data_IF_267482758017
#
_entry.id   IF_267482758017
#
_cell.length_a   1.000
_cell.length_b   1.000
_cell.length_c   1.000
_cell.angle_alpha   90.00
_cell.angle_beta   90.00
_cell.angle_gamma   90.00
#
_symmetry.space_group_name_H-M   'P 1'
#
loop_
_entity.id
_entity.type
_entity.pdbx_description
1 polymer ?
#
# COMPACT_ATOMS: atom_id res chain seq x y z
N UNK A 1 -22.58 -7.43 -9.93
CA UNK A 1 -22.21 -8.13 -8.95
C UNK A 1 -23.33 -8.11 -7.64
N UNK A 2 -23.38 -8.66 -6.97
CA UNK A 2 -24.22 -9.05 -6.12
C UNK A 2 -23.25 -7.98 -5.03
N UNK A 3 -24.03 -6.97 -4.10
CA UNK A 3 -23.96 -5.86 -3.21
C UNK A 3 -23.04 -6.73 -1.97
N UNK A 4 -21.74 -5.33 -1.84
CA UNK A 4 -21.06 -6.48 -0.53
C UNK A 4 -20.40 -5.41 -0.16
N UNK A 5 -21.02 -5.07 1.50
CA UNK A 5 -20.64 -4.45 2.48
C UNK A 5 -19.72 -5.45 3.32
N UNK A 6 -18.44 -4.71 4.43
CA UNK A 6 -18.19 -4.85 5.25
C UNK A 6 -17.69 -4.10 6.45
N UNK A 7 -18.19 -4.15 7.32
CA UNK A 7 -17.84 -3.42 8.76
C UNK A 7 -17.28 -4.18 9.94
N UNK A 8 -16.05 -3.57 10.15
CA UNK A 8 -14.88 -3.79 11.34
C UNK A 8 -14.94 -2.36 12.35
N UNK A 9 -15.53 -2.65 13.56
CA UNK A 9 -14.90 -2.15 14.65
C UNK A 9 -14.42 -2.37 15.95
N UNK A 10 -12.85 -1.36 16.67
CA UNK A 10 -12.75 -1.87 17.63
C UNK A 10 -12.58 -1.10 18.71
N UNK A 11 -12.97 -1.78 19.78
CA UNK A 11 -12.48 -0.78 20.96
C UNK A 11 -11.34 -1.03 21.80
N UNK A 12 -10.01 -0.35 22.20
CA UNK A 12 -9.12 0.11 22.02
C UNK A 12 -8.99 0.42 23.75
N UNK A 13 -9.54 1.57 23.94
CA UNK A 13 -9.34 1.94 25.57
C UNK A 13 -10.41 1.33 26.58
N UNK A 14 -11.13 0.89 26.17
CA UNK A 14 -12.26 0.51 27.18
C UNK A 14 -12.90 -0.69 26.38
N UNK A 15 -12.83 -2.05 26.93
CA UNK A 15 -13.84 -3.43 26.18
C UNK A 15 -15.06 -2.42 26.49
N UNK A 16 -15.82 -3.21 25.50
CA UNK A 16 -17.42 -3.30 25.65
C UNK A 16 -17.82 -4.11 26.96
N UNK A 17 -18.62 -3.33 27.70
CA UNK A 17 -19.76 -4.56 28.68
C UNK A 17 -20.31 -4.65 28.45
N UNK A 18 -20.99 -6.37 28.81
CA UNK A 18 -22.01 -6.90 28.38
C UNK A 18 -23.36 -5.92 27.60
N UNK A 19 -24.07 -5.32 28.83
CA UNK A 19 -25.02 -4.56 28.29
C UNK A 19 -24.52 -3.73 26.67
N UNK A 20 -23.48 -3.19 26.41
CA UNK A 20 -23.45 -2.80 25.22
C UNK A 20 -23.11 -3.45 23.84
N UNK A 21 -22.66 -5.09 24.16
CA UNK A 21 -22.79 -6.02 23.71
C UNK A 21 -24.27 -6.67 22.94
N UNK A 22 -24.89 -6.66 24.29
CA UNK A 22 -26.48 -7.27 23.90
C UNK A 22 -26.70 -6.03 22.74
N UNK A 23 -26.70 -4.73 23.37
CA UNK A 23 -27.33 -3.79 22.59
C UNK A 23 -26.61 -4.08 21.02
N UNK A 24 -25.42 -4.35 20.65
CA UNK A 24 -25.21 -4.40 19.22
C UNK A 24 -25.62 -5.53 18.60
N UNK A 25 -25.91 -6.28 19.16
CA UNK A 25 -26.34 -7.93 18.99
C UNK A 25 -27.42 -7.76 18.55
N UNK A 26 -28.15 -6.75 19.19
CA UNK A 26 -30.01 -6.36 18.88
C UNK A 26 -29.88 -5.61 17.45
N UNK A 27 -28.82 -5.35 17.33
CA UNK A 27 -29.23 -4.49 15.80
C UNK A 27 -28.22 -5.52 14.63
N UNK A 28 -27.09 -6.23 14.88
CA UNK A 28 -26.95 -7.31 13.74
C UNK A 28 -26.27 -8.84 15.14
N UNK A 29 -27.48 -9.80 14.37
CA UNK A 29 -27.76 -11.03 14.68
C UNK A 29 -26.56 -11.93 14.36
N UNK A 30 -26.00 -11.68 13.04
CA UNK A 30 -24.83 -12.55 12.75
C UNK A 30 -23.32 -11.67 12.70
N UNK A 31 -23.44 -10.75 13.17
CA UNK A 31 -22.00 -10.02 13.86
C UNK A 31 -21.59 -10.93 14.76
N UNK A 32 -20.13 -10.99 14.17
CA UNK A 32 -19.17 -11.08 15.52
C UNK A 32 -18.75 -10.31 16.62
N UNK A 33 -19.06 -10.52 17.72
CA UNK A 33 -19.08 -9.22 19.13
C UNK A 33 -18.39 -9.67 19.84
N UNK A 34 -16.94 -9.59 19.76
CA UNK A 34 -16.29 -9.31 21.10
C UNK A 34 -16.09 -8.14 22.31
N UNK A 35 -15.49 -8.21 23.27
CA UNK A 35 -15.20 -7.05 24.56
C UNK A 35 -14.75 -5.75 23.57
N UNK A 36 -14.07 -6.18 22.21
CA UNK A 36 -12.65 -4.98 21.07
C UNK A 36 -13.22 -5.23 20.57
N UNK A 37 -13.98 -6.22 19.44
CA UNK A 37 -14.42 -5.55 17.98
C UNK A 37 -15.97 -5.62 17.79
N UNK A 38 -16.25 -5.46 17.03
CA UNK A 38 -17.65 -5.86 16.10
C UNK A 38 -17.04 -5.88 14.74
N UNK A 39 -17.71 -7.32 14.07
CA UNK A 39 -17.24 -7.47 12.56
C UNK A 39 -18.45 -8.16 12.12
N UNK A 40 -18.95 -7.62 11.01
CA UNK A 40 -19.60 -8.54 9.92
C UNK A 40 -20.10 -7.80 8.32
N UNK A 41 -20.01 -8.88 7.51
CA UNK A 41 -20.50 -8.42 6.28
C UNK A 41 -21.62 -8.98 5.71
N UNK A 42 -21.93 -7.71 4.80
CA UNK A 42 -23.38 -7.90 4.26
C UNK A 42 -23.46 -8.17 2.81
N UNK A 43 -24.58 -9.08 2.07
CA UNK A 43 -24.17 -9.59 1.16
C UNK A 43 -26.16 -9.31 0.05
N UNK A 44 -26.84 -8.73 1.37
CA UNK A 44 -28.04 -8.03 1.03
C UNK A 44 -28.58 -7.11 2.29
N UNK A 45 -28.40 -6.01 1.97
CA UNK A 45 -29.33 -5.07 2.74
C UNK A 45 -27.86 -4.30 4.20
N UNK A 46 -28.27 -3.63 5.16
CA UNK A 46 -26.92 -2.83 5.27
C UNK A 46 -27.47 -3.12 7.22
N UNK A 47 -25.92 -2.45 7.74
CA UNK A 47 -26.15 -2.10 9.24
C UNK A 47 -27.48 -1.49 9.53
N UNK A 48 -27.69 -2.68 10.69
CA UNK A 48 -29.08 -1.69 11.16
C UNK A 48 -28.94 -1.24 12.05
N UNK A 49 -27.70 -0.04 12.19
CA UNK A 49 -27.42 0.98 13.24
C UNK A 49 -26.50 1.92 12.39
N UNK A 50 -26.09 3.19 12.93
CA UNK A 50 -25.82 4.30 12.80
C UNK A 50 -23.53 3.61 12.91
N UNK A 51 -22.91 3.64 12.45
CA UNK A 51 -21.27 3.79 12.70
C UNK A 51 -21.16 4.65 13.35
N UNK A 52 -21.62 5.94 12.86
CA UNK A 52 -20.91 7.18 13.55
C UNK A 52 -21.39 7.46 15.16
N UNK A 53 -22.59 7.10 15.50
CA UNK A 53 -23.05 6.67 16.77
C UNK A 53 -22.67 5.70 17.55
N UNK A 54 -22.19 5.19 17.27
CA UNK A 54 -21.32 3.48 17.71
C UNK A 54 -19.98 4.29 18.01
N UNK A 55 -19.21 5.00 17.28
CA UNK A 55 -17.66 5.39 17.24
C UNK A 55 -17.92 6.53 18.27
N UNK A 56 -18.70 7.35 18.20
CA UNK A 56 -19.04 8.43 19.34
C UNK A 56 -19.24 7.42 21.01
N UNK A 57 -19.79 6.26 21.11
CA UNK A 57 -20.19 5.54 22.37
C UNK A 57 -19.14 4.74 22.30
N UNK A 58 -18.78 3.74 21.65
CA UNK A 58 -18.25 2.60 21.78
C UNK A 58 -16.85 2.19 22.06
N UNK A 59 -16.53 2.61 20.34
CA UNK A 59 -15.31 2.49 19.48
C UNK A 59 -14.63 3.57 19.35
N UNK A 60 -13.27 2.55 19.38
CA UNK A 60 -12.33 3.63 18.68
C UNK A 60 -11.59 3.56 17.43
N UNK A 61 -11.91 2.44 16.48
CA UNK A 61 -11.25 3.33 15.31
C UNK A 61 -12.73 1.96 14.04
N UNK A 62 -13.14 2.29 13.30
CA UNK A 62 -14.01 1.28 12.25
C UNK A 62 -13.25 1.52 10.97
N UNK A 63 -13.44 0.26 10.44
CA UNK A 63 -13.40 0.45 8.92
C UNK A 63 -14.85 0.08 7.91
N UNK A 64 -15.14 0.67 6.80
CA UNK A 64 -16.00 0.16 5.94
C UNK A 64 -15.24 -0.07 4.71
N UNK A 65 -15.65 -1.14 3.77
CA UNK A 65 -15.11 -1.63 2.68
C UNK A 65 -16.69 -1.83 1.94
N UNK A 66 -16.98 -1.60 1.01
CA UNK A 66 -18.20 -2.01 -0.01
C UNK A 66 -17.67 -2.01 -1.42
N UNK A 67 -18.17 -3.20 -2.18
CA UNK A 67 -17.50 -3.30 -3.62
C UNK A 67 -18.08 -2.75 -4.78
N UNK A 68 -18.88 -1.61 -4.04
CA UNK A 68 -18.96 -0.55 -4.99
C UNK A 68 -18.11 0.79 -4.84
N UNK A 69 -16.25 0.44 -5.12
CA UNK A 69 -15.56 0.80 -4.43
C UNK A 69 -15.42 2.24 -3.82
N UNK A 70 -16.41 2.57 -2.37
CA UNK A 70 -16.39 3.06 -1.52
C UNK A 70 -15.94 2.14 -0.26
N UNK A 71 -15.04 3.32 0.82
CA UNK A 71 -14.14 2.77 1.67
C UNK A 71 -14.09 3.99 2.65
N UNK A 72 -14.12 3.45 3.90
CA UNK A 72 -14.13 4.85 5.21
C UNK A 72 -13.21 4.02 6.41
N UNK A 73 -12.60 5.01 6.98
CA UNK A 73 -11.81 4.41 8.00
C UNK A 73 -11.94 5.69 8.88
N UNK A 74 -12.51 5.55 10.32
CA UNK A 74 -12.70 6.33 11.35
C UNK A 74 -11.65 5.95 12.79
N UNK A 75 -11.29 7.18 13.30
CA UNK A 75 -10.17 6.92 14.41
C UNK A 75 -11.00 8.23 15.22
N UNK A 76 -10.91 7.53 16.19
CA UNK A 76 -11.63 8.61 18.01
C UNK A 76 -10.22 8.49 18.32
N UNK A 77 -10.19 10.19 18.71
CA UNK A 77 -8.68 10.64 19.73
C UNK A 77 -9.62 11.65 20.87
N UNK A 78 -9.00 11.57 21.78
CA UNK A 78 -9.08 12.61 22.87
C UNK A 78 -9.34 13.81 22.51
N UNK A 79 -9.90 14.53 22.99
CA UNK A 79 -10.23 15.97 22.64
C UNK A 79 -9.12 17.01 22.32
N UNK A 80 -8.31 16.83 23.73
CA UNK A 80 -6.97 17.50 23.96
C UNK A 80 -5.72 17.15 23.26
N UNK A 81 -6.28 16.09 22.33
CA UNK A 81 -4.93 15.67 21.16
C UNK A 81 -4.44 16.72 20.35
N UNK A 82 -5.80 17.66 19.96
CA UNK A 82 -5.72 18.50 18.59
C UNK A 82 -5.98 19.49 19.00
N UNK A 83 -5.41 20.90 18.27
CA UNK A 83 -6.00 21.94 18.29
C UNK A 83 -7.34 22.22 16.94
N UNK A 84 -8.24 22.82 16.94
CA UNK A 84 -9.19 22.88 15.82
C UNK A 84 -8.91 23.52 15.00
N UNK A 85 -7.98 24.69 14.72
CA UNK A 85 -6.95 25.33 14.02
C UNK A 85 -6.30 24.16 13.19
N UNK A 86 -5.65 23.46 13.65
CA UNK A 86 -4.28 22.74 13.18
C UNK A 86 -5.52 21.92 12.06
N UNK A 87 -6.45 21.28 12.93
CA UNK A 87 -7.52 19.91 11.83
C UNK A 87 -8.07 20.85 10.55
N UNK A 88 -8.53 22.13 10.50
CA UNK A 88 -9.10 22.64 9.89
C UNK A 88 -8.56 23.06 8.38
N UNK A 89 -6.99 23.00 8.56
CA UNK A 89 -5.73 23.25 8.05
C UNK A 89 -5.94 21.81 6.64
N UNK A 90 -6.33 20.80 7.10
CA UNK A 90 -6.09 19.83 6.26
C UNK A 90 -7.12 18.89 6.26
N UNK A 91 -8.71 19.78 6.84
CA UNK A 91 -9.99 18.74 6.53
C UNK A 91 -10.16 19.49 4.62
N UNK A 92 -11.24 18.71 4.01
CA UNK A 92 -11.78 18.38 2.70
C UNK A 92 -13.02 18.46 3.08
N UNK A 93 -13.81 18.05 1.97
CA UNK A 93 -15.21 18.12 1.31
C UNK A 93 -15.88 16.85 1.74
N UNK A 94 -15.30 15.81 1.58
CA UNK A 94 -15.45 14.44 1.79
C UNK A 94 -14.43 13.44 2.21
N UNK A 95 -13.45 13.54 1.23
CA UNK A 95 -12.05 12.47 1.72
C UNK A 95 -11.45 12.58 2.94
N UNK A 96 -11.36 13.66 3.46
CA UNK A 96 -10.98 13.77 4.82
C UNK A 96 -11.73 14.77 6.00
N UNK A 97 -12.71 14.58 6.86
CA UNK A 97 -13.45 15.11 7.81
C UNK A 97 -13.18 15.03 9.29
N UNK A 98 -13.19 16.16 9.83
CA UNK A 98 -13.08 16.11 11.46
C UNK A 98 -14.56 16.83 12.33
N UNK A 99 -15.08 15.24 12.72
CA UNK A 99 -16.01 15.76 13.73
C UNK A 99 -15.65 16.07 15.14
N UNK A 100 -15.86 17.26 15.41
CA UNK A 100 -15.67 18.05 17.15
C UNK A 100 -16.70 17.17 18.25
N UNK A 101 -16.86 16.76 18.90
CA UNK A 101 -17.50 16.09 20.06
C UNK A 101 -17.29 16.81 21.52
N UNK A 102 -17.87 16.75 23.10
CA UNK A 102 -17.43 17.20 23.82
C UNK A 102 -16.09 16.47 24.28
N UNK A 103 -15.43 15.42 24.42
CA UNK A 103 -15.39 14.22 25.01
C UNK A 103 -13.48 14.32 23.62
N UNK A 104 -13.87 14.21 22.75
CA UNK A 104 -13.21 13.60 21.66
C UNK A 104 -13.29 14.11 19.92
N UNK A 105 -12.40 14.35 19.10
CA UNK A 105 -12.41 14.40 18.04
C UNK A 105 -12.71 12.81 17.09
N UNK A 106 -13.62 13.17 16.28
CA UNK A 106 -13.54 11.79 15.09
C UNK A 106 -13.48 11.97 13.89
N UNK A 107 -11.88 11.28 13.28
CA UNK A 107 -11.52 11.67 12.25
C UNK A 107 -12.08 10.45 11.02
N UNK A 108 -12.61 11.13 9.90
CA UNK A 108 -12.87 9.61 9.09
C UNK A 108 -11.80 10.10 7.68
N UNK A 109 -11.32 8.79 7.32
CA UNK A 109 -11.00 9.28 5.65
C UNK A 109 -11.80 8.58 5.18
N UNK A 110 -12.53 8.69 3.98
CA UNK A 110 -13.09 8.21 2.84
C UNK A 110 -12.51 8.41 1.74
N UNK A 111 -12.75 7.21 0.19
CA UNK A 111 -13.19 7.12 -0.77
C UNK A 111 -14.44 6.70 -1.14
N UNK A 112 -15.08 7.72 -1.84
CA UNK A 112 -16.25 7.30 -2.13
C UNK A 112 -16.80 6.82 -3.74
N UNK A 113 -15.58 6.82 -4.75
CA UNK A 113 -15.59 6.55 -5.80
C UNK A 113 -14.11 5.96 -6.42
N UNK A 114 -14.38 4.56 -7.11
CA UNK A 114 -13.25 5.08 -7.44
C UNK A 114 -13.45 3.81 -8.67
N UNK A 115 -12.04 3.72 -9.96
CA UNK A 115 -12.12 3.48 -10.65
C UNK A 115 -11.06 1.23 -11.24
N UNK A 116 -11.07 1.46 -9.27
CA UNK A 116 -10.03 0.11 -10.12
C UNK A 116 -11.34 -1.19 -9.24
N UNK A 117 -12.11 -1.20 -9.67
CA UNK A 117 -12.94 -2.49 -9.65
C UNK A 117 -12.75 -3.50 -9.59
N UNK A 118 -11.42 -3.66 -10.31
CA UNK A 118 -10.51 -5.50 -9.45
C UNK A 118 -10.60 -5.43 -8.31
N UNK A 119 -9.58 -4.24 -7.33
CA UNK A 119 -9.37 -4.02 -6.38
C UNK A 119 -10.47 -4.48 -5.37
N UNK A 120 -11.64 -4.11 -5.72
CA UNK A 120 -13.05 -3.54 -4.80
C UNK A 120 -13.83 -5.03 -5.15
N UNK A 121 -13.42 -5.29 -6.49
CA UNK A 121 -13.59 -7.09 -6.51
C UNK A 121 -13.26 -8.40 -5.83
N UNK A 122 -11.70 -8.23 -5.71
CA UNK A 122 -10.99 -9.38 -5.01
C UNK A 122 -10.74 -9.24 -3.60
N UNK A 123 -10.67 -8.32 -3.10
CA UNK A 123 -10.79 -7.38 -1.59
C UNK A 123 -12.13 -7.17 -0.94
N UNK A 124 -12.12 -7.86 -0.11
CA UNK A 124 -13.78 -8.44 1.01
C UNK A 124 -13.09 -7.36 2.43
N UNK A 125 -12.75 -5.98 2.02
CA UNK A 125 -12.35 -5.75 3.42
C UNK A 125 -11.72 -5.59 4.82
N UNK A 126 -11.28 -7.48 4.79
CA UNK A 126 -10.59 -7.89 5.68
C UNK A 126 -9.26 -7.68 5.78
N UNK A 127 -8.75 -7.41 7.30
CA UNK A 127 -7.14 -7.20 7.23
C UNK A 127 -7.06 -6.07 7.31
N UNK A 128 -8.16 -4.76 6.40
CA UNK A 128 -7.40 -3.33 6.58
C UNK A 128 -7.47 -2.91 8.25
N UNK A 129 -8.21 -2.85 9.38
CA UNK A 129 -7.91 -2.97 10.20
C UNK A 129 -7.35 -3.13 11.04
N UNK A 130 -6.35 -4.07 11.15
CA UNK A 130 -4.59 -4.32 11.49
C UNK A 130 -4.21 -3.53 10.93
N UNK A 131 -3.81 -3.27 9.68
CA UNK A 131 -3.16 -2.27 8.68
C UNK A 131 -3.39 -0.55 9.15
N UNK A 132 -4.55 -0.60 9.51
CA UNK A 132 -4.75 0.91 9.53
C UNK A 132 -4.98 1.53 11.31
N UNK A 133 -5.61 0.80 12.26
CA UNK A 133 -5.66 0.83 13.59
C UNK A 133 -4.27 1.38 14.27
N UNK A 134 -2.83 1.29 14.08
CA UNK A 134 -1.67 1.78 14.85
C UNK A 134 -1.63 3.46 14.15
N UNK A 135 -2.53 4.30 13.02
CA UNK A 135 -2.50 5.38 12.82
C UNK A 135 -3.14 6.11 14.13
N UNK A 136 -3.99 5.89 14.57
CA UNK A 136 -4.19 6.00 15.92
C UNK A 136 -3.23 6.45 16.99
N UNK A 137 -2.49 5.68 17.35
CA UNK A 137 -1.08 6.20 18.03
C UNK A 137 0.00 7.42 17.97
N UNK A 138 -0.31 6.83 16.06
CA UNK A 138 1.07 7.62 15.54
C UNK A 138 0.57 9.24 15.65
N UNK A 139 -0.96 9.53 15.07
CA UNK A 139 -1.64 10.47 15.82
C UNK A 139 -1.76 10.99 17.38
N UNK A 140 -1.83 10.35 18.18
CA UNK A 140 -1.50 9.92 19.83
C UNK A 140 0.31 10.61 20.03
N UNK A 141 0.68 9.95 19.39
CA UNK A 141 2.25 10.74 19.26
C UNK A 141 2.94 12.13 18.63
N UNK A 142 1.82 12.56 18.11
CA UNK A 142 1.63 14.10 17.17
C UNK A 142 2.26 13.76 15.54
N UNK A 143 2.63 12.96 15.42
CA UNK A 143 2.23 12.45 13.85
C UNK A 143 1.21 12.99 12.96
N UNK A 144 1.51 13.98 12.45
CA UNK A 144 0.53 14.80 11.45
C UNK A 144 0.55 14.18 10.25
N UNK A 145 1.22 13.67 9.89
CA UNK A 145 1.21 13.03 8.34
C UNK A 145 -0.33 12.01 7.68
N UNK A 146 -0.97 11.54 8.83
CA UNK A 146 -2.32 10.81 8.50
C UNK A 146 -3.16 11.75 7.94
N UNK A 147 -3.28 13.08 8.47
CA UNK A 147 -3.95 14.37 8.41
C UNK A 147 -3.53 14.74 7.04
N UNK A 148 -2.38 15.04 6.81
CA UNK A 148 -1.47 15.79 5.09
C UNK A 148 -2.35 14.38 4.42
N UNK A 149 -2.15 13.19 4.54
CA UNK A 149 -2.24 12.06 3.48
C UNK A 149 -4.04 12.32 3.41
N UNK A 150 -5.09 12.37 4.14
CA UNK A 150 -6.32 13.15 4.18
C UNK A 150 -6.51 13.88 3.33
N UNK A 151 -6.01 14.71 3.73
CA UNK A 151 -5.84 16.31 2.34
C UNK A 151 -5.03 16.00 1.18
N UNK A 152 -4.55 15.26 0.67
CA UNK A 152 -3.57 15.03 -0.70
C UNK A 152 -4.98 13.53 -1.10
N UNK A 153 -5.60 12.63 -0.08
CA UNK A 153 -7.14 12.14 -0.58
C UNK A 153 -8.10 13.01 -1.51
N UNK A 154 -8.14 14.59 -0.76
CA UNK A 154 -8.96 15.31 -1.30
C UNK A 154 -8.15 15.89 -2.81
N UNK A 155 -7.42 16.16 -2.55
CA UNK A 155 -6.74 16.86 -3.93
C UNK A 155 -6.76 15.71 -5.33
N UNK A 156 -6.51 14.48 -4.77
CA UNK A 156 -6.47 13.11 -5.97
C UNK A 156 -8.17 13.31 -6.31
N UNK A 157 -9.05 13.24 -4.89
CA UNK A 157 -10.30 13.30 -5.01
C UNK A 157 -11.40 14.71 -6.34
N UNK A 158 -10.25 15.97 -6.18
CA UNK A 158 -11.12 16.92 -7.24
C UNK A 158 -11.33 18.18 -5.92
N UNK A 159 -11.42 17.64 -4.93
CA UNK A 159 -12.27 18.64 -3.44
C UNK A 159 -11.58 20.03 -2.97
N UNK A 160 -10.55 19.85 -3.80
CA UNK A 160 -9.62 20.86 -3.23
C UNK A 160 -8.76 22.12 -4.61
N UNK A 161 -9.17 22.96 -5.05
CA UNK A 161 -8.91 24.19 -5.97
C UNK A 161 -7.41 23.98 -6.64
N UNK A 162 -7.15 23.85 -7.93
CA UNK A 162 -5.95 23.74 -8.09
C UNK A 162 -5.04 25.28 -7.85
N UNK A 163 -5.63 26.53 -7.21
CA UNK A 163 -5.32 27.66 -7.06
C UNK A 163 -4.63 27.57 -5.47
N UNK A 164 -5.92 26.73 -4.91
CA UNK A 164 -5.55 26.51 -3.20
C UNK A 164 -3.94 26.27 -2.67
N UNK A 165 -3.75 26.62 -2.01
CA UNK A 165 -2.07 26.45 -1.54
C UNK A 165 -2.30 25.71 0.08
N UNK A 166 -1.36 24.95 -0.58
CA UNK A 166 -0.92 23.56 0.14
C UNK A 166 -0.14 23.89 1.84
N UNK A 167 -1.43 22.74 2.30
CA UNK A 167 -1.05 22.79 4.03
C UNK A 167 0.69 22.83 3.88
N UNK A 168 1.04 23.52 5.21
CA UNK A 168 2.94 22.93 5.40
C UNK A 168 3.31 21.27 5.63
N UNK A 169 3.58 20.85 4.63
CA UNK A 169 4.05 19.30 4.48
C UNK A 169 4.51 19.10 6.06
N UNK A 170 4.38 17.92 6.32
CA UNK A 170 4.77 17.13 7.63
C UNK A 170 6.12 16.68 7.28
N UNK A 171 7.10 16.90 7.86
CA UNK A 171 8.91 15.90 8.16
C UNK A 171 8.52 14.38 7.91
N UNK A 172 9.24 13.26 7.14
CA UNK A 172 9.12 12.17 6.63
C UNK A 172 8.12 11.65 6.03
N UNK A 173 7.81 13.04 5.23
CA UNK A 173 6.99 12.44 3.87
C UNK A 173 6.89 11.47 3.30
N UNK A 174 8.81 11.58 2.56
CA UNK A 174 9.16 10.38 2.14
C UNK A 174 9.75 9.07 2.78
N UNK A 175 9.80 9.07 4.16
CA UNK A 175 9.52 7.73 4.36
C UNK A 175 8.41 7.06 5.64
N UNK A 176 7.09 7.75 4.65
CA UNK A 176 6.41 6.61 5.43
C UNK A 176 6.09 5.72 5.93
N UNK A 177 5.26 5.30 7.06
CA UNK A 177 5.32 4.14 8.50
C UNK A 177 4.32 3.21 7.26
N UNK A 178 4.43 2.39 7.67
CA UNK A 178 3.52 0.52 7.44
C UNK A 178 2.42 1.31 7.10
N UNK A 179 1.64 1.81 8.48
CA UNK A 179 0.25 2.06 8.49
C UNK A 179 0.02 3.17 7.51
N UNK A 180 0.54 4.54 7.38
CA UNK A 180 0.50 5.49 6.33
C UNK A 180 0.53 5.28 4.81
N UNK A 181 1.56 4.15 4.49
CA UNK A 181 1.30 3.64 3.57
C UNK A 181 0.32 2.85 3.41
N UNK A 182 -0.45 1.99 3.90
CA UNK A 182 -1.75 1.64 4.37
C UNK A 182 -2.80 2.60 3.74
N UNK A 183 -2.67 3.68 4.43
CA UNK A 183 -3.71 4.65 4.32
C UNK A 183 -3.37 4.99 2.93
N UNK A 184 -2.53 5.52 2.73
CA UNK A 184 -2.32 5.73 1.28
C UNK A 184 -2.87 4.73 0.12
N UNK A 185 -2.72 3.70 0.40
CA UNK A 185 -3.20 2.27 -0.29
C UNK A 185 -4.61 2.51 -0.49
N UNK A 186 -5.29 2.49 1.02
CA UNK A 186 -6.58 2.33 1.58
C UNK A 186 -7.49 3.57 0.25
N UNK A 187 -7.16 4.66 0.46
CA UNK A 187 -7.69 5.79 -0.12
C UNK A 187 -7.14 6.03 -1.41
N UNK A 188 -6.52 5.49 -2.35
CA UNK A 188 -5.43 5.22 -3.33
C UNK A 188 -4.89 6.70 -3.93
N UNK A 189 -3.83 6.86 -2.83
CA UNK A 189 -3.96 7.94 -3.07
C UNK A 189 -2.60 7.93 -4.12
N UNK A 190 -2.58 9.13 -5.22
CA UNK A 190 -1.20 8.61 -6.63
C UNK A 190 -0.27 8.48 -5.66
N UNK A 191 0.74 7.52 -5.98
CA UNK A 191 2.40 7.62 -5.14
C UNK A 191 3.26 8.93 -5.78
N UNK A 192 3.02 9.02 -7.08
CA UNK A 192 3.66 10.40 -7.61
C UNK A 192 3.73 11.69 -6.94
N UNK A 193 1.92 11.46 -6.19
CA UNK A 193 1.95 12.58 -5.38
C UNK A 193 2.36 12.68 -4.09
N UNK A 194 2.52 11.53 -2.99
CA UNK A 194 3.04 11.32 -1.93
C UNK A 194 4.58 11.51 -2.20
N UNK A 195 5.27 11.42 -3.84
CA UNK A 195 6.35 11.72 -3.93
C UNK A 195 7.13 13.00 -4.06
N UNK A 196 5.98 13.97 -5.00
CA UNK A 196 5.79 15.22 -4.90
C UNK A 196 5.93 15.98 -3.57
N UNK A 197 4.47 15.74 -2.91
CA UNK A 197 4.54 16.04 -1.34
C UNK A 197 5.63 15.96 -0.63
N UNK A 198 6.77 14.94 -0.58
CA UNK A 198 8.23 15.05 0.04
C UNK A 198 9.13 15.40 -0.39
N UNK A 199 9.16 16.29 -1.62
CA UNK A 199 9.98 16.83 -2.11
C UNK A 199 11.03 17.83 -1.06
N UNK A 200 10.55 18.36 -0.25
CA UNK A 200 10.78 19.20 0.64
C UNK A 200 11.85 18.35 2.00
N UNK A 201 11.33 17.25 2.17
CA UNK A 201 12.27 16.05 3.18
C UNK A 201 13.14 15.81 2.36
N UNK A 202 12.98 15.36 1.27
CA UNK A 202 14.43 14.69 0.64
C UNK A 202 15.55 15.86 0.30
N UNK A 203 15.14 17.16 0.12
CA UNK A 203 15.94 18.20 -0.03
C UNK A 203 16.64 18.73 1.31
N UNK A 204 15.98 18.11 2.48
CA UNK A 204 16.31 18.88 3.84
C UNK A 204 17.43 18.02 3.93
N UNK A 205 18.94 18.50 4.85
CA UNK A 205 19.80 17.08 5.18
C UNK A 205 19.45 16.37 5.71
N UNK A 206 20.25 15.08 5.50
CA UNK A 206 19.50 14.15 6.33
C UNK A 206 20.49 14.18 7.93
N UNK A 207 18.97 14.31 8.82
CA UNK A 207 19.72 14.40 10.04
C UNK A 207 20.32 13.37 10.85
N UNK A 208 20.80 12.03 10.35
CA UNK A 208 21.42 11.13 10.85
C UNK A 208 22.24 11.16 11.00
N UNK A 209 22.90 12.41 11.65
CA UNK A 209 24.08 12.55 12.26
C UNK A 209 23.79 13.36 13.51
N UNK A 210 23.93 12.60 15.10
CA UNK A 210 24.06 12.98 16.62
C UNK A 210 23.98 14.86 17.07
N UNK A 211 23.44 15.74 16.59
CA UNK A 211 23.33 16.95 16.96
C UNK A 211 22.68 17.34 15.82
N UNK A 212 21.34 17.89 16.16
CA UNK A 212 20.86 18.84 15.50
C UNK A 212 20.34 20.14 16.29
N UNK A 213 21.69 20.98 15.91
CA UNK A 213 21.84 22.10 16.65
C UNK A 213 20.27 22.94 16.69
N UNK A 214 19.25 23.01 16.45
CA UNK A 214 18.08 23.55 15.84
C UNK A 214 17.22 22.72 17.47
N UNK A 215 17.06 21.46 17.18
CA UNK A 215 16.82 20.57 18.82
C UNK A 215 17.58 21.16 20.19
N UNK A 216 18.85 20.85 19.76
CA UNK A 216 19.69 20.95 21.10
C UNK A 216 19.24 22.54 21.91
N UNK A 217 19.78 23.71 20.66
CA UNK A 217 19.16 24.91 21.43
C UNK A 217 17.73 24.93 21.68
N UNK A 218 16.99 24.24 21.36
CA UNK A 218 15.57 24.77 22.15
C UNK A 218 15.54 23.77 22.86
N UNK A 219 15.95 22.76 23.04
CA UNK A 219 16.42 22.05 24.45
C UNK A 219 17.22 22.69 25.62
N UNK A 220 18.06 23.39 25.26
CA UNK A 220 18.07 24.38 26.20
C UNK A 220 17.49 25.45 26.90
N UNK A 221 16.91 25.98 26.09
CA UNK A 221 15.59 26.87 26.27
C UNK A 221 14.46 26.35 27.29
N UNK A 222 14.40 24.88 27.23
CA UNK A 222 12.81 24.35 27.93
C UNK A 222 13.33 24.35 28.87
N UNK A 223 12.22 24.98 29.83
CA UNK A 223 12.26 25.47 31.66
C UNK A 223 12.13 24.07 31.97
N UNK A 224 13.38 24.03 32.98
CA UNK A 224 13.20 22.54 34.17
C UNK A 224 12.68 21.94 34.64
N UNK A 225 11.50 22.77 34.94
CA UNK A 225 10.31 22.22 35.38
C UNK A 225 9.27 21.47 34.25
N UNK A 226 9.23 21.66 32.82
CA UNK A 226 8.92 21.19 31.79
C UNK A 226 9.95 19.91 31.35
N UNK A 227 11.29 20.14 31.33
CA UNK A 227 11.80 18.69 31.36
C UNK A 227 11.81 18.01 32.61
N UNK A 228 11.26 17.92 33.62
CA UNK A 228 10.88 17.03 34.62
C UNK A 228 9.47 16.57 34.20
N UNK A 229 8.52 17.36 33.54
CA UNK A 229 6.93 17.17 33.66
C UNK A 229 7.31 15.48 32.35
N UNK A 230 7.74 16.16 31.61
CA UNK A 230 8.04 15.10 30.43
C UNK A 230 8.93 13.38 30.60
N UNK A 231 9.84 13.72 31.56
CA UNK A 231 10.65 12.97 32.35
C UNK A 231 9.82 11.91 33.41
N UNK A 232 8.74 12.73 33.64
CA UNK A 232 7.63 11.79 34.78
C UNK A 232 6.93 10.98 34.24
N UNK A 233 6.44 11.78 32.69
CA UNK A 233 5.49 11.33 31.79
C UNK A 233 6.08 10.07 31.13
N UNK A 234 7.55 9.76 30.78
CA UNK A 234 8.36 8.57 30.30
C UNK A 234 8.15 7.72 31.22
N UNK A 235 8.47 7.93 32.64
CA UNK A 235 9.01 7.13 33.66
C UNK A 235 7.29 6.12 33.90
N UNK A 236 6.04 7.16 33.68
CA UNK A 236 4.88 6.33 34.34
C UNK A 236 4.42 6.02 32.80
N UNK A 237 5.13 5.77 31.92
CA UNK A 237 4.80 4.49 30.94
C UNK A 237 3.55 6.02 29.52
N UNK A 238 3.65 7.28 29.49
CA UNK A 238 2.67 8.26 28.88
C UNK A 238 3.90 8.20 28.03
N UNK A 239 4.63 7.70 27.24
CA UNK A 239 5.56 8.02 26.20
C UNK A 239 5.10 8.44 24.87
N UNK A 240 3.87 8.15 24.34
CA UNK A 240 3.50 8.94 23.47
C UNK A 240 3.01 10.35 23.69
N UNK A 241 2.68 10.92 24.98
CA UNK A 241 1.89 11.73 25.41
C UNK A 241 3.23 13.23 25.66
N UNK A 242 4.60 12.15 26.44
CA UNK A 242 6.23 12.96 26.35
C UNK A 242 6.40 13.42 25.00
N UNK A 243 6.33 12.57 23.69
CA UNK A 243 7.06 13.03 22.77
C UNK A 243 5.93 13.76 21.78
N UNK A 244 4.48 13.56 22.27
CA UNK A 244 3.60 14.69 21.69
C UNK A 244 3.60 16.30 21.99
N UNK A 245 3.52 15.95 23.19
CA UNK A 245 3.93 17.14 23.85
C UNK A 245 5.01 18.06 23.59
N UNK A 246 6.57 17.20 23.50
CA UNK A 246 7.92 18.04 23.19
C UNK A 246 7.68 18.26 21.24
N UNK A 247 7.46 17.49 20.81
CA UNK A 247 6.97 17.13 18.77
C UNK A 247 6.37 19.07 18.90
N UNK A 248 5.37 19.40 19.46
CA UNK A 248 3.84 20.04 19.06
C UNK A 248 4.77 21.54 19.93
N UNK A 249 5.43 21.30 21.12
CA UNK A 249 6.46 22.53 21.57
C UNK A 249 7.40 22.90 20.63
N UNK A 250 7.93 21.90 20.18
CA UNK A 250 9.18 22.18 19.77
C UNK A 250 8.93 22.75 18.05
N UNK A 251 7.82 22.26 16.90
CA UNK A 251 7.34 22.99 16.18
C UNK A 251 6.66 24.42 16.46
N UNK A 252 6.27 24.47 17.62
CA UNK A 252 5.78 25.96 17.87
C UNK A 252 6.71 27.12 18.34
N UNK A 253 7.81 26.30 18.91
CA UNK A 253 8.81 27.16 18.96
C UNK A 253 9.49 27.79 17.60
N UNK A 254 10.14 27.13 16.88
CA UNK A 254 10.01 26.74 15.29
C UNK A 254 9.29 28.08 14.70
N UNK A 255 8.24 27.97 14.43
CA UNK A 255 7.04 29.04 14.39
C UNK A 255 7.69 30.32 14.80
N UNK A 256 7.64 30.45 16.19
CA UNK A 256 8.45 31.71 16.68
C UNK A 256 9.66 32.56 16.32
N UNK A 257 11.19 31.20 16.27
CA UNK A 257 11.94 31.72 15.83
C UNK A 257 11.94 32.09 14.03
N UNK A 258 10.77 32.01 13.45
CA UNK A 258 11.16 32.31 11.78
C UNK A 258 11.08 33.95 11.79
N UNK A 259 12.14 34.72 11.50
CA UNK A 259 11.91 36.65 11.57
C UNK A 259 10.82 36.67 11.08
N UNK A 260 10.18 37.44 12.11
CA UNK A 260 9.15 38.87 11.38
C UNK A 260 9.72 39.66 10.57
N UNK A 261 9.01 39.24 9.25
CA UNK A 261 9.59 40.23 8.50
C UNK A 261 10.22 39.56 6.84
N UNK A 262 10.88 38.24 6.57
CA UNK A 262 10.97 37.79 5.70
C UNK A 262 9.62 37.33 5.35
N UNK A 263 9.07 37.59 3.82
CA UNK A 263 8.05 36.74 3.46
C UNK A 263 8.21 35.16 3.04
N UNK A 264 7.31 34.62 3.98
CA UNK A 264 6.88 33.39 3.76
C UNK A 264 7.29 32.84 2.42
N UNK A 265 8.19 31.80 2.19
CA UNK A 265 8.36 31.47 0.84
C UNK A 265 6.99 31.16 0.72
N UNK A 266 6.95 31.37 -0.73
CA UNK A 266 5.43 31.30 -1.64
C UNK A 266 5.22 29.66 -1.33
N UNK A 267 4.04 29.27 -0.51
CA UNK A 267 3.57 27.78 -0.88
C UNK A 267 3.41 27.46 -1.64
N UNK A 268 3.44 26.60 -2.02
CA UNK A 268 3.09 25.81 -3.70
C UNK A 268 1.64 25.70 -3.87
N UNK A 269 1.34 25.75 -5.00
CA UNK A 269 -0.05 25.95 -5.15
C UNK A 269 -0.36 23.99 -5.17
N UNK A 270 -1.68 23.74 -4.88
CA UNK A 270 -2.51 22.10 -5.26
C UNK A 270 -1.78 22.28 -6.93
N UNK A 271 -1.71 22.98 -8.06
CA UNK A 271 -1.20 22.70 -9.86
C UNK A 271 -0.17 22.49 -9.67
N UNK A 272 0.99 23.70 -8.63
CA UNK A 272 2.25 22.78 -8.85
C UNK A 272 2.74 21.93 -7.94
N UNK A 273 1.79 21.40 -6.77
CA UNK A 273 2.02 20.00 -6.50
C UNK A 273 1.51 18.72 -7.38
N UNK A 274 0.55 18.83 -8.28
CA UNK A 274 0.44 18.03 -9.60
C UNK A 274 1.18 18.06 -10.61
N UNK A 275 2.26 19.11 -10.93
CA UNK A 275 2.85 19.38 -12.12
C UNK A 275 4.43 18.51 -11.59
N UNK A 276 4.48 18.58 -10.07
CA UNK A 276 5.62 17.81 -9.58
C UNK A 276 5.42 16.40 -9.71
N UNK A 277 4.27 16.03 -9.11
CA UNK A 277 3.79 14.46 -9.40
C UNK A 277 3.79 13.95 -10.77
N UNK A 278 3.22 14.72 -11.76
CA UNK A 278 3.30 14.58 -13.10
C UNK A 278 4.90 13.82 -13.72
N UNK A 279 5.91 15.17 -13.20
CA UNK A 279 7.57 14.89 -13.52
C UNK A 279 7.93 14.04 -12.20
N UNK A 280 7.50 13.64 -11.47
CA UNK A 280 7.97 12.35 -10.71
C UNK A 280 7.70 11.06 -11.51
N UNK A 281 6.18 11.06 -11.85
CA UNK A 281 5.91 9.74 -12.50
C UNK A 281 6.09 9.46 -13.64
N UNK A 282 6.71 10.75 -14.80
CA UNK A 282 7.61 10.57 -15.84
C UNK A 282 8.75 9.98 -15.09
N UNK A 283 9.76 10.35 -14.35
CA UNK A 283 11.06 9.75 -13.93
C UNK A 283 10.58 7.96 -13.56
N UNK A 284 9.99 8.13 -12.53
CA UNK A 284 9.27 6.54 -12.00
C UNK A 284 9.28 5.96 -13.91
N UNK A 285 8.19 5.85 -14.52
CA UNK A 285 8.24 5.68 -15.54
C UNK A 285 9.96 4.98 -16.42
N UNK A 286 10.27 6.06 -16.77
CA UNK A 286 11.51 5.78 -17.17
C UNK A 286 12.75 4.38 -16.81
N UNK A 287 12.88 4.46 -15.08
CA UNK A 287 13.23 4.02 -14.18
C UNK A 287 12.58 2.49 -13.95
N UNK A 288 11.16 2.18 -14.34
CA UNK A 288 10.93 1.27 -14.41
C UNK A 288 11.09 0.38 -15.73
N UNK A 289 11.40 1.07 -16.96
CA UNK A 289 11.77 0.74 -18.77
C UNK A 289 13.22 0.24 -18.18
N UNK A 290 13.68 1.20 -18.00
CA UNK A 290 15.46 0.21 -17.57
C UNK A 290 15.47 -0.76 -16.67
N UNK A 291 14.57 -0.88 -15.84
CA UNK A 291 14.64 -1.98 -14.74
C UNK A 291 14.11 -3.31 -15.85
N UNK A 292 13.42 -2.92 -16.49
CA UNK A 292 12.49 -4.39 -17.00
C UNK A 292 13.66 -4.52 -18.33
N UNK A 293 14.16 -3.85 -18.89
CA UNK A 293 14.67 -3.96 -19.80
C UNK A 293 16.03 -5.02 -19.18
N UNK A 294 16.49 -4.26 -17.92
CA UNK A 294 17.83 -5.13 -16.95
C UNK A 294 17.55 -6.88 -16.95
N UNK A 295 15.83 -6.85 -15.98
CA UNK A 295 15.45 -7.86 -16.28
C UNK A 295 15.49 -8.92 -17.26
N UNK A 296 15.04 -8.71 -18.44
CA UNK A 296 14.62 -9.18 -19.52
C UNK A 296 16.09 -9.79 -20.05
N UNK A 297 17.17 -8.57 -19.70
CA UNK A 297 18.27 -9.18 -20.42
C UNK A 297 19.20 -10.00 -19.59
N UNK A 298 19.00 -9.85 -18.49
CA UNK A 298 19.35 -11.07 -17.39
C UNK A 298 18.48 -12.40 -18.07
N UNK A 299 17.16 -12.72 -17.78
CA UNK A 299 16.67 -13.52 -18.16
C UNK A 299 16.96 -14.06 -19.60
N UNK A 300 17.10 -13.05 -20.19
CA UNK A 300 17.91 -13.77 -22.30
C UNK A 300 19.22 -14.07 -21.85
N UNK A 301 20.07 -13.91 -20.87
CA UNK A 301 21.40 -14.28 -20.66
C UNK A 301 21.44 -15.65 -20.12
N UNK A 302 20.79 -15.99 -19.06
CA UNK A 302 20.27 -17.09 -18.36
C UNK A 302 19.81 -18.56 -19.31
N UNK A 303 18.62 -17.69 -20.13
CA UNK A 303 17.96 -18.86 -21.43
C UNK A 303 19.06 -19.27 -21.88
N UNK A 304 19.83 -18.36 -22.79
CA UNK A 304 21.23 -18.43 -23.62
C UNK A 304 21.99 -19.05 -23.01
N UNK A 305 22.57 -18.59 -21.75
CA UNK A 305 23.36 -20.02 -21.12
C UNK A 305 22.57 -21.00 -20.83
N UNK A 306 21.57 -21.76 -20.39
CA UNK A 306 21.17 -22.55 -20.80
C UNK A 306 20.67 -22.95 -21.70
N UNK A 307 20.42 -22.68 -23.24
CA UNK A 307 20.54 -23.48 -24.36
C UNK A 307 22.00 -24.06 -24.59
N UNK A 308 23.48 -23.51 -24.37
CA UNK A 308 24.50 -23.74 -24.30
C UNK A 308 25.04 -24.50 -23.73
N UNK A 309 24.21 -25.20 -22.45
CA UNK A 309 24.21 -26.44 -21.59
C UNK A 309 23.90 -27.74 -22.28
N UNK A 310 22.39 -27.26 -22.73
CA UNK A 310 21.92 -28.06 -23.90
C UNK A 310 23.00 -28.42 -24.78
N UNK A 311 23.34 -27.48 -25.55
CA UNK A 311 24.73 -27.95 -26.58
C UNK A 311 25.85 -28.82 -26.46
N UNK A 312 25.92 -28.81 -24.89
CA UNK A 312 27.12 -29.59 -24.61
C UNK A 312 27.30 -30.88 -24.81
N UNK A 313 25.83 -31.21 -24.71
CA UNK A 313 25.58 -32.64 -24.99
C UNK A 313 24.61 -33.03 -25.60
N UNK A 314 23.83 -32.85 -26.82
CA UNK A 314 22.78 -33.01 -27.51
C UNK A 314 22.23 -34.08 -28.06
N UNK A 315 23.41 -35.27 -27.98
CA UNK A 315 22.55 -36.58 -27.64
C UNK A 315 22.47 -37.16 -26.30
N UNK A 316 22.25 -36.63 -25.31
CA UNK A 316 21.66 -37.29 -23.77
C UNK A 316 20.71 -36.52 -23.78
N UNK A 317 20.35 -35.36 -24.30
CA UNK A 317 19.19 -34.67 -24.62
C UNK A 317 17.99 -35.37 -25.06
N UNK A 318 18.23 -35.91 -26.30
CA UNK A 318 17.36 -36.83 -27.26
C UNK A 318 17.38 -37.48 -26.75
N UNK A 319 18.26 -38.46 -25.82
CA UNK A 319 18.11 -39.72 -25.03
C UNK A 319 17.28 -39.13 -23.94
N UNK A 320 17.38 -38.65 -22.79
CA UNK A 320 16.46 -37.95 -22.23
C UNK A 320 14.53 -37.98 -22.49
N UNK A 321 15.27 -37.42 -23.69
CA UNK A 321 13.55 -36.75 -24.36
C UNK A 321 13.01 -38.02 -24.81
N UNK A 322 13.49 -39.14 -25.43
CA UNK A 322 12.77 -40.33 -25.90
C UNK A 322 12.33 -41.04 -24.79
N UNK A 323 13.05 -41.47 -23.47
CA UNK A 323 12.90 -42.36 -22.44
C UNK A 323 11.83 -41.14 -21.75
N UNK A 324 11.31 -40.13 -22.07
CA UNK A 324 10.12 -39.74 -21.41
C UNK A 324 8.78 -40.06 -21.82
N UNK A 325 9.04 -39.79 -23.59
CA UNK A 325 8.01 -40.51 -24.77
C UNK A 325 7.50 -41.65 -24.32
N UNK A 326 8.25 -42.46 -23.95
CA UNK A 326 8.27 -44.18 -23.81
C UNK A 326 7.28 -44.32 -22.50
N UNK A 327 7.11 -43.17 -21.42
CA UNK A 327 6.22 -43.70 -20.41
C UNK A 327 4.57 -43.23 -20.62
N UNK A 328 4.44 -42.71 -21.55
CA UNK A 328 3.03 -42.95 -22.15
C UNK A 328 1.86 -41.92 -21.10
N UNK A 329 2.03 -41.25 -20.63
CA UNK A 329 1.67 -40.04 -20.00
C UNK A 329 1.09 -39.04 -20.22
N UNK A 330 0.66 -37.99 -20.03
CA UNK A 330 0.25 -36.83 -20.74
C UNK A 330 1.23 -35.89 -20.08
N UNK A 331 1.53 -36.29 -18.81
CA UNK A 331 2.52 -35.03 -18.28
C UNK A 331 4.09 -34.98 -18.68
N UNK A 332 4.33 -36.32 -19.30
CA UNK A 332 5.58 -36.85 -19.99
C UNK A 332 5.76 -36.21 -21.55
N UNK A 333 4.75 -36.00 -22.13
CA UNK A 333 4.42 -35.74 -23.42
C UNK A 333 4.30 -34.01 -23.15
N UNK A 334 3.77 -33.58 -22.00
CA UNK A 334 3.73 -31.95 -22.10
C UNK A 334 5.56 -31.62 -21.60
N UNK A 335 6.27 -32.49 -21.20
CA UNK A 335 7.67 -32.18 -20.66
C UNK A 335 8.96 -32.56 -22.35
N UNK A 336 8.66 -33.72 -22.85
CA UNK A 336 8.94 -33.89 -24.35
C UNK A 336 8.71 -32.71 -25.10
N UNK A 337 7.48 -32.13 -25.14
CA UNK A 337 7.00 -30.57 -25.76
C UNK A 337 8.19 -29.47 -25.85
N UNK A 338 8.12 -29.28 -24.14
CA UNK A 338 8.94 -28.61 -23.08
C UNK A 338 10.55 -28.42 -23.83
N UNK A 339 10.77 -29.67 -23.82
CA UNK A 339 12.32 -30.20 -24.23
C UNK A 339 12.85 -30.11 -25.71
N UNK A 340 11.65 -30.55 -26.32
CA UNK A 340 12.05 -30.49 -28.14
C UNK A 340 11.59 -28.92 -28.71
N UNK A 341 11.13 -27.84 -27.93
CA UNK A 341 11.15 -26.65 -28.28
C UNK A 341 12.43 -26.07 -27.78
N UNK A 342 12.90 -26.01 -26.61
CA UNK A 342 14.54 -25.61 -25.85
C UNK A 342 15.84 -26.56 -26.75
N UNK A 343 15.54 -27.75 -27.10
CA UNK A 343 16.69 -28.37 -28.11
C UNK A 343 16.47 -27.49 -29.34
N UNK A 344 15.36 -27.19 -30.21
CA UNK A 344 15.37 -26.76 -31.15
C UNK A 344 15.98 -25.37 -31.13
N UNK A 345 15.62 -24.48 -30.33
CA UNK A 345 16.44 -23.10 -30.04
C UNK A 345 17.82 -23.34 -29.69
N UNK A 346 18.46 -24.72 -29.13
CA UNK A 346 19.56 -24.90 -28.52
C UNK A 346 20.48 -25.01 -30.00
N UNK A 347 19.68 -25.74 -31.19
CA UNK A 347 19.70 -26.09 -32.15
C UNK A 347 20.48 -24.42 -33.28
N UNK A 348 19.59 -23.76 -32.90
CA UNK A 348 19.51 -22.68 -33.74
C UNK A 348 20.65 -21.80 -33.41
N UNK A 349 20.69 -21.73 -31.72
CA UNK A 349 21.61 -20.94 -31.44
C UNK A 349 23.04 -21.72 -31.81
N UNK A 350 23.18 -22.64 -31.48
CA UNK A 350 24.61 -23.36 -31.14
C UNK A 350 24.86 -24.75 -32.39
N UNK A 351 24.24 -24.72 -33.19
CA UNK A 351 24.58 -25.70 -34.23
C UNK A 351 24.11 -25.09 -35.25
N UNK A 352 23.07 -26.78 -36.39
CA UNK A 352 22.01 -26.00 -37.97
C UNK A 352 20.79 -26.64 -37.32
N UNK A 353 19.73 -25.61 -37.59
CA UNK A 353 18.32 -26.31 -37.64
C UNK A 353 18.05 -27.34 -38.07
N UNK A 354 19.12 -27.86 -39.89
CA UNK A 354 18.88 -28.81 -40.29
C UNK A 354 19.54 -30.00 -39.79
N UNK A 355 20.31 -30.11 -38.86
CA UNK A 355 20.71 -31.35 -37.76
C UNK A 355 19.24 -31.32 -36.73
N UNK A 356 18.71 -30.32 -36.29
CA UNK A 356 17.57 -30.76 -35.19
C UNK A 356 16.35 -31.36 -36.48
N UNK A 357 16.13 -30.97 -37.02
CA UNK A 357 15.11 -31.28 -37.82
C UNK A 357 15.20 -32.94 -38.38
N UNK A 358 16.41 -33.18 -39.17
CA UNK A 358 16.97 -34.61 -39.23
C UNK A 358 17.06 -35.42 -37.91
N UNK A 359 17.47 -35.09 -36.59
CA UNK A 359 17.41 -35.58 -35.60
C UNK A 359 15.87 -35.88 -34.79
N UNK A 360 14.82 -34.72 -35.28
CA UNK A 360 13.36 -34.67 -34.92
C UNK A 360 12.31 -35.61 -35.83
N UNK A 361 13.20 -35.86 -36.93
CA UNK A 361 12.85 -37.25 -37.83
C UNK A 361 12.99 -38.32 -37.44
N UNK A 362 14.15 -38.66 -36.49
CA UNK A 362 14.46 -39.87 -36.49
C UNK A 362 13.80 -40.11 -34.87
N UNK A 363 13.39 -39.27 -34.09
CA UNK A 363 12.40 -39.05 -33.09
C UNK A 363 10.84 -39.46 -33.27
N UNK A 364 10.43 -38.95 -34.19
CA UNK A 364 9.26 -38.98 -34.82
C UNK A 364 8.93 -40.36 -35.31
N UNK A 365 10.12 -41.16 -36.67
CA UNK A 365 9.97 -42.36 -36.80
C UNK A 365 9.60 -43.48 -35.72
N UNK A 366 10.03 -43.19 -34.51
CA UNK A 366 10.16 -44.25 -33.27
C UNK A 366 8.56 -43.62 -32.67
N UNK A 367 8.02 -42.56 -32.31
CA UNK A 367 7.01 -41.57 -31.64
C UNK A 367 6.02 -41.53 -32.28
N UNK A 368 5.77 -41.60 -33.79
CA UNK A 368 4.85 -41.03 -34.50
C UNK A 368 3.67 -41.97 -34.63
N UNK A 369 3.75 -42.59 -33.61
CA UNK A 369 2.48 -43.67 -33.36
C UNK A 369 1.83 -43.18 -32.43
N UNK A 370 2.10 -42.22 -31.86
CA UNK A 370 1.85 -41.83 -30.16
C UNK A 370 1.24 -40.45 -30.17
N UNK A 371 0.02 -40.73 -30.72
CA UNK A 371 -1.28 -39.43 -31.54
C UNK A 371 -1.25 -38.06 -30.78
N UNK A 372 -1.25 -38.18 -29.20
CA UNK A 372 -1.06 -37.57 -27.97
C UNK A 372 0.04 -36.57 -27.91
N UNK A 373 1.11 -37.16 -28.63
CA UNK A 373 2.50 -36.51 -28.30
C UNK A 373 2.54 -35.66 -29.55
N UNK A 374 2.07 -36.47 -31.14
CA UNK A 374 1.86 -35.61 -32.33
C UNK A 374 1.70 -34.31 -32.48
N UNK A 375 0.26 -34.38 -31.63
CA UNK A 375 -0.51 -33.10 -31.26
C UNK A 375 0.42 -32.32 -31.20
N UNK A 376 0.75 -32.33 -29.75
CA UNK A 376 1.33 -31.23 -28.87
C UNK A 376 2.60 -30.83 -29.56
N UNK A 377 3.44 -31.55 -30.31
CA UNK A 377 4.55 -31.08 -31.27
C UNK A 377 4.10 -30.37 -32.34
N UNK A 378 3.29 -30.53 -33.19
CA UNK A 378 2.14 -30.17 -34.09
C UNK A 378 1.63 -28.46 -33.52
N UNK A 379 1.29 -28.67 -32.34
CA UNK A 379 0.61 -27.25 -31.87
C UNK A 379 1.70 -26.77 -31.37
N UNK A 380 3.31 -27.46 -31.14
CA UNK A 380 4.63 -26.26 -31.02
C UNK A 380 5.40 -25.73 -31.93
N UNK A 381 4.69 -26.15 -33.07
CA UNK A 381 4.79 -25.59 -34.47
C UNK A 381 6.00 -26.48 -34.87
N UNK A 382 6.68 -27.25 -34.36
CA UNK A 382 7.83 -28.56 -34.52
C UNK A 382 7.74 -29.32 -35.88
N UNK A 383 6.27 -30.28 -35.65
CA UNK A 383 5.84 -30.95 -36.18
C UNK A 383 4.64 -30.70 -37.67
N UNK A 384 4.81 -31.20 -38.80
CA UNK A 384 3.56 -30.78 -39.58
C UNK A 384 3.07 -32.21 -39.65
N UNK A 385 1.60 -32.48 -39.46
CA UNK A 385 0.72 -33.63 -39.37
C UNK A 385 0.88 -33.77 -41.03
N UNK A 386 1.51 -34.88 -41.80
CA UNK A 386 1.06 -35.49 -42.83
C UNK A 386 -0.59 -35.59 -42.83
#
# INVERSE_FOLDING_TARGET
MSEYQYYEFIAIDEPLTPKQMAELRSRSSRASITPTSFVNDYQWGNLKGDPVDWMRRYFDAHVYVANWCTCSLYLRVPRGAFDAETLRTFETESAFSVEQTKTHWLFEWALSESDNYDRFAEEDGRGWMGRLAPLRDELLSGDIRPLYLGWLAGVSAGEVDEDATEPPPPRGLSRLTAAQQSLAEFLEIGRDLITAAGLPDQQAPDLDTKSDPEADAWIAELPTAEKIAVLKLLLTGHAQQAERRLELRFLAWQRKQQPIGKPEPRRRTVAELQELAASAAETRKKQEAVQRRKVEAERRAKHETYLRTLAADFDQCWQVADTRAERGIASAYDEVKRALVELAEAYTLCASRADFDRKLAQFMARHGKRGALVRRLADAGLWKKS
#
